data_IF_176736980059
#
_entry.id   IF_176736980059
#
_cell.length_a   1.000
_cell.length_b   1.000
_cell.length_c   1.000
_cell.angle_alpha   90.00
_cell.angle_beta   90.00
_cell.angle_gamma   90.00
#
_symmetry.space_group_name_H-M   'P 1'
#
loop_
_entity.id
_entity.type
_entity.pdbx_description
1 polymer ?
#
# COMPACT_ATOMS: atom_id res chain seq x y z
N UNK A 1 5.22 15.95 4.24
CA UNK A 1 5.48 15.00 4.04
C UNK A 1 7.20 14.83 2.59
N UNK A 2 7.88 15.03 3.22
CA UNK A 2 8.91 14.35 2.37
C UNK A 2 9.87 12.84 2.65
N UNK A 3 9.82 12.32 1.29
CA UNK A 3 10.41 10.66 1.41
C UNK A 3 11.40 10.83 1.88
N UNK A 4 12.01 10.35 3.44
CA UNK A 4 12.91 10.37 4.56
C UNK A 4 13.87 9.54 3.45
N UNK A 5 13.72 8.98 2.54
CA UNK A 5 14.53 7.72 2.05
C UNK A 5 15.22 7.79 0.23
N UNK A 6 14.13 9.48 0.18
CA UNK A 6 14.35 9.56 -1.06
C UNK A 6 13.10 9.12 -2.06
N UNK A 7 12.55 10.27 -3.27
CA UNK A 7 11.51 10.07 -3.84
C UNK A 7 11.37 8.50 -4.73
N UNK A 8 12.79 8.08 -5.12
CA UNK A 8 13.11 7.02 -6.14
C UNK A 8 12.40 6.00 -6.02
N UNK A 9 12.60 5.59 -4.42
CA UNK A 9 12.28 4.15 -3.91
C UNK A 9 11.24 3.67 -4.06
N UNK A 10 9.57 4.68 -4.16
CA UNK A 10 8.63 4.21 -3.70
C UNK A 10 8.35 4.54 -5.57
N UNK A 11 8.56 5.18 -6.09
CA UNK A 11 8.31 5.16 -7.45
C UNK A 11 9.18 3.55 -8.01
N UNK A 12 10.21 3.52 -7.94
CA UNK A 12 10.69 2.26 -8.71
C UNK A 12 10.05 1.01 -8.14
N UNK A 13 9.95 1.29 -6.64
CA UNK A 13 8.96 -0.02 -6.18
C UNK A 13 7.61 -0.03 -6.83
N UNK A 14 6.95 0.67 -7.25
CA UNK A 14 5.56 0.57 -8.17
C UNK A 14 5.89 -0.11 -9.95
N UNK A 15 6.97 0.71 -9.96
CA UNK A 15 7.24 0.15 -11.61
C UNK A 15 7.63 -1.35 -11.30
N UNK A 16 8.46 -1.65 -10.70
CA UNK A 16 8.66 -2.93 -10.45
C UNK A 16 7.80 -4.05 -10.63
N UNK A 17 7.23 -3.71 -9.28
CA UNK A 17 5.50 -3.98 -8.91
C UNK A 17 4.47 -4.50 -10.45
N UNK A 18 4.65 -3.16 -11.06
CA UNK A 18 3.36 -3.04 -12.41
C UNK A 18 4.28 -4.52 -13.83
N UNK A 19 5.50 -4.52 -13.55
CA UNK A 19 5.98 -5.49 -14.36
C UNK A 19 6.01 -7.03 -13.72
N UNK A 20 6.07 -7.37 -12.26
CA UNK A 20 5.49 -8.22 -11.49
C UNK A 20 4.39 -8.87 -11.65
N UNK A 21 3.27 -8.03 -11.27
CA UNK A 21 1.81 -8.45 -11.33
C UNK A 21 1.14 -8.31 -12.22
N UNK A 22 0.44 -8.77 -13.09
CA UNK A 22 -0.26 -8.56 -14.07
C UNK A 22 -2.22 -8.51 -13.28
N UNK A 23 -2.83 -7.80 -14.50
CA UNK A 23 -4.23 -7.50 -14.10
C UNK A 23 -4.74 -8.11 -13.52
N UNK A 24 -4.81 -9.38 -14.45
CA UNK A 24 -5.47 -10.91 -14.25
C UNK A 24 -5.38 -11.79 -12.73
N UNK A 25 -4.26 -11.50 -12.97
CA UNK A 25 -3.76 -11.57 -11.35
C UNK A 25 -4.42 -10.73 -10.26
N UNK A 26 -4.18 -9.97 -10.29
CA UNK A 26 -5.29 -9.23 -9.29
C UNK A 26 -6.56 -9.10 -9.45
N UNK A 27 -7.49 -8.90 -10.72
CA UNK A 27 -8.49 -9.69 -10.83
C UNK A 27 -9.17 -10.63 -10.08
N UNK A 28 -8.05 -11.57 -10.09
CA UNK A 28 -8.47 -12.94 -8.98
C UNK A 28 -7.87 -13.07 -8.04
N UNK A 29 -7.47 -12.01 -7.42
CA UNK A 29 -6.62 -11.65 -6.16
C UNK A 29 -7.72 -12.79 -4.73
N UNK A 30 -9.33 -12.00 -4.96
CA UNK A 30 -9.96 -12.93 -4.11
C UNK A 30 -10.15 -14.45 -4.25
N UNK A 31 -9.68 -15.09 -4.95
CA UNK A 31 -9.55 -16.66 -5.53
C UNK A 31 -8.38 -16.85 -4.92
N UNK A 32 -7.44 -16.60 -4.69
CA UNK A 32 -5.97 -16.91 -4.62
C UNK A 32 -5.64 -16.46 -2.63
N UNK A 33 -6.43 -15.31 -2.54
CA UNK A 33 -6.19 -14.52 -1.01
C UNK A 33 -7.72 -14.96 -0.69
N UNK A 34 -8.00 -15.48 0.30
CA UNK A 34 -9.51 -15.51 0.85
C UNK A 34 -9.42 -14.84 2.01
N UNK A 35 -8.19 -14.45 2.76
CA UNK A 35 -8.52 -13.63 3.68
C UNK A 35 -7.55 -12.03 3.57
N UNK A 36 -8.15 -11.07 3.86
CA UNK A 36 -7.54 -9.57 3.19
C UNK A 36 -7.13 -9.41 1.97
N UNK A 37 -7.31 -9.94 1.14
CA UNK A 37 -7.26 -10.08 -0.64
C UNK A 37 -6.71 -8.91 -0.76
N UNK A 38 -5.60 -8.59 -1.60
CA UNK A 38 -5.30 -7.55 -1.88
C UNK A 38 -5.82 -6.79 -2.63
N UNK A 39 -5.78 -5.22 -2.98
CA UNK A 39 -6.75 -4.40 -3.79
C UNK A 39 -5.68 -3.36 -4.86
N UNK A 40 -4.43 -3.67 -4.91
CA UNK A 40 -3.40 -2.92 -5.74
C UNK A 40 -2.26 -4.07 -5.88
N UNK A 41 -1.20 -3.69 -6.79
CA UNK A 41 -0.53 -4.72 -7.66
C UNK A 41 0.52 -4.82 -6.25
N UNK A 42 1.07 -3.88 -5.52
CA UNK A 42 2.14 -3.59 -4.54
C UNK A 42 1.84 -4.62 -3.40
N UNK A 43 0.18 -4.61 -2.94
CA UNK A 43 -0.25 -5.64 -2.20
C UNK A 43 0.35 -7.12 -2.54
N UNK A 44 -0.40 -6.91 -3.64
CA UNK A 44 -0.10 -8.03 -4.35
C UNK A 44 1.27 -8.98 -4.26
N UNK A 45 2.02 -8.10 -4.48
CA UNK A 45 3.32 -8.69 -4.71
C UNK A 45 4.01 -8.87 -2.93
N UNK A 46 3.48 -8.25 -2.05
CA UNK A 46 4.05 -8.49 -0.77
C UNK A 46 3.52 -9.52 -0.54
N UNK A 47 2.21 -10.05 -0.56
CA UNK A 47 1.29 -10.43 -0.10
C UNK A 47 1.68 -12.23 -0.84
N UNK A 48 2.12 -12.44 -1.65
CA UNK A 48 2.94 -13.23 -2.29
C UNK A 48 3.93 -13.61 -1.56
N UNK A 49 4.96 -12.95 -1.30
CA UNK A 49 6.24 -13.03 -0.65
C UNK A 49 5.95 -13.79 0.52
N UNK A 50 4.83 -12.93 1.53
CA UNK A 50 4.39 -13.49 2.74
C UNK A 50 4.08 -14.92 2.81
N UNK A 51 2.63 -14.98 2.22
CA UNK A 51 2.38 -16.54 1.58
C UNK A 51 3.55 -17.65 1.51
N UNK A 52 4.37 -17.24 0.49
CA UNK A 52 5.89 -18.38 0.43
C UNK A 52 6.42 -18.63 2.03
N UNK A 53 6.64 -17.54 2.34
CA UNK A 53 6.68 -17.91 3.93
C UNK A 53 6.48 -18.36 4.83
N UNK A 54 5.06 -17.83 5.01
CA UNK A 54 4.30 -18.13 5.84
C UNK A 54 2.89 -18.25 5.40
N UNK A 55 2.29 -19.95 4.39
CA UNK A 55 1.68 -20.24 3.97
C UNK A 55 0.45 -20.65 4.64
N UNK A 56 0.14 -20.53 6.05
CA UNK A 56 -0.95 -20.51 7.01
C UNK A 56 -2.05 -19.14 7.15
N UNK A 57 -3.22 -19.96 7.05
CA UNK A 57 -4.65 -19.23 6.98
C UNK A 57 -4.62 -18.09 8.47
N UNK A 58 -3.82 -18.69 9.47
CA UNK A 58 -3.75 -18.24 10.65
C UNK A 58 -2.88 -17.27 10.50
N UNK A 59 -1.69 -17.18 9.76
CA UNK A 59 -0.89 -16.09 10.07
C UNK A 59 -1.09 -15.12 8.89
N UNK A 60 -1.96 -15.29 7.78
CA UNK A 60 -2.56 -14.17 7.64
C UNK A 60 -3.65 -13.55 8.23
N UNK A 61 -4.14 -14.01 9.28
CA UNK A 61 -5.20 -13.39 9.56
C UNK A 61 -4.76 -12.20 11.08
N UNK A 62 -3.54 -12.91 11.29
CA UNK A 62 -2.64 -12.08 12.26
C UNK A 62 -2.13 -10.45 11.84
N UNK A 63 -2.29 -9.95 10.43
CA UNK A 63 -2.02 -8.79 9.54
C UNK A 63 -3.13 -8.31 9.49
N UNK A 64 -3.36 -6.69 9.79
CA UNK A 64 -4.57 -5.84 10.08
C UNK A 64 -4.55 -5.47 8.47
N UNK A 65 -5.85 -5.88 7.96
CA UNK A 65 -5.75 -4.81 6.75
C UNK A 65 -6.84 -3.45 6.63
N UNK A 66 -6.31 -2.87 7.77
CA UNK A 66 -7.23 -1.60 8.09
C UNK A 66 -5.96 -0.15 7.28
N UNK A 67 -6.72 0.49 7.21
CA UNK A 67 -6.21 2.00 6.55
C UNK A 67 -5.58 2.77 7.10
N UNK A 68 -4.61 2.96 6.90
CA UNK A 68 -3.13 3.56 7.76
C UNK A 68 -2.88 4.89 7.31
N UNK A 69 -2.33 5.87 7.42
CA UNK A 69 -0.85 6.86 6.78
C UNK A 69 0.18 6.53 7.72
N UNK A 70 1.30 6.44 7.13
CA UNK A 70 2.39 6.31 7.43
C UNK A 70 2.76 5.22 9.08
N UNK A 71 3.41 6.02 9.99
CA UNK A 71 3.48 5.06 10.97
C UNK A 71 1.90 5.17 12.34
N UNK A 72 1.14 5.99 11.50
CA UNK A 72 -0.27 6.29 12.59
C UNK A 72 -1.27 5.27 12.51
N UNK A 73 -2.03 5.10 13.55
CA UNK A 73 -3.59 4.45 13.66
C UNK A 73 -4.36 5.09 12.46
N UNK A 74 -5.55 3.97 12.47
CA UNK A 74 -6.16 4.60 11.46
C UNK A 74 -7.34 5.85 11.73
N UNK A 75 -7.18 6.36 13.71
CA UNK A 75 -7.62 7.06 14.52
C UNK A 75 -6.95 8.29 13.81
N UNK A 76 -5.87 8.72 13.01
CA UNK A 76 -4.98 9.61 12.48
C UNK A 76 -5.84 10.07 11.24
N UNK A 77 -6.64 9.40 10.24
CA UNK A 77 -7.57 9.62 9.53
C UNK A 77 -8.16 10.49 9.46
N UNK A 78 -8.99 10.07 10.50
CA UNK A 78 -10.24 10.84 10.99
C UNK A 78 -9.97 12.48 11.68
N UNK A 79 -8.91 12.89 11.91
CA UNK A 79 -8.25 13.95 12.50
C UNK A 79 -8.14 15.43 11.43
N UNK A 80 -7.98 14.74 9.79
CA UNK A 80 -8.27 15.64 8.66
C UNK A 80 -8.84 15.10 8.11
N UNK A 81 -10.19 16.00 7.39
CA UNK A 81 -10.56 15.26 5.93
C UNK A 81 -9.53 15.16 4.63
N UNK A 82 -8.62 16.09 5.12
CA UNK A 82 -7.61 15.98 3.39
C UNK A 82 -7.19 14.36 3.79
N UNK A 83 -6.55 13.92 4.82
CA UNK A 83 -6.12 12.58 4.37
C UNK A 83 -7.45 11.27 4.23
N UNK A 84 -8.79 11.32 4.78
CA UNK A 84 -9.77 10.43 4.84
C UNK A 84 -10.06 10.20 3.32
N UNK A 85 -9.70 10.75 1.96
CA UNK A 85 -9.38 10.66 0.73
C UNK A 85 -8.52 10.46 -0.13
N UNK A 86 -7.22 10.34 1.20
CA UNK A 86 -5.87 10.33 -0.01
C UNK A 86 -5.14 8.97 1.06
N UNK A 87 -5.59 7.36 0.29
CA UNK A 87 -4.73 6.70 0.89
C UNK A 87 -3.42 6.40 0.26
N UNK A 88 -2.51 7.68 0.53
CA UNK A 88 -0.92 7.97 -0.19
C UNK A 88 -0.14 7.19 1.22
N UNK A 89 0.69 6.26 1.10
CA UNK A 89 1.32 6.13 1.94
C UNK A 89 2.42 6.86 2.69
N UNK A 90 3.43 7.72 1.60
CA UNK A 90 4.07 8.72 1.47
C UNK A 90 3.66 9.93 1.88
N UNK A 91 2.27 10.55 1.98
CA UNK A 91 1.33 11.69 1.95
C UNK A 91 2.03 12.59 1.16
N UNK A 92 2.31 12.20 0.12
CA UNK A 92 3.23 13.12 -1.47
C UNK A 92 1.74 14.10 -1.97
N UNK A 93 0.90 13.00 -2.16
CA UNK A 93 -0.40 13.35 -2.98
C UNK A 93 -1.16 14.32 -2.34
N UNK A 94 -1.13 14.39 -0.89
CA UNK A 94 -2.13 15.55 -0.41
C UNK A 94 -1.57 16.96 -0.84
N UNK A 95 -3.08 17.38 -1.91
CA UNK A 95 -3.13 18.29 -2.30
C UNK A 95 -3.01 19.87 -1.82
N UNK A 96 -2.11 21.09 -1.61
CA UNK A 96 -1.29 22.27 -1.24
C UNK A 96 -0.16 22.06 -0.25
N UNK A 97 0.00 20.72 0.23
CA UNK A 97 1.19 20.66 1.32
C UNK A 97 2.67 20.74 0.62
N UNK A 98 2.87 20.24 -0.91
CA UNK A 98 3.94 20.71 -1.54
C UNK A 98 3.90 21.16 -2.72
N UNK A 99 3.95 22.50 -2.81
CA UNK A 99 4.50 23.12 -4.25
C UNK A 99 5.66 22.88 -4.78
N UNK A 100 6.94 22.89 -4.24
CA UNK A 100 7.96 23.53 -4.13
C UNK A 100 8.56 22.05 -4.40
N UNK A 101 7.97 20.45 -4.61
CA UNK A 101 8.74 19.02 -4.91
C UNK A 101 9.14 18.76 -6.14
N UNK A 102 8.76 19.83 -7.42
CA UNK A 102 8.74 19.38 -8.66
C UNK A 102 9.47 20.48 -9.58
N UNK A 103 10.53 20.86 -8.86
CA UNK A 103 11.65 21.25 -10.00
C UNK A 103 13.31 20.11 -9.90
#
# INVERSE_FOLDING_TARGET
FSDGVGYSWIDTLKEMVEEKVGDEQLENAKFKFEINPPMNKEEYYYRTIFQEHFPSSTAAACVPSVPSVACSSPVALEWDESFKNANEPSGRAIKNIHNDGYE
#
